data_IF_038729798883
#
_entry.id   IF_038729798883
#
_cell.length_a   1.000
_cell.length_b   1.000
_cell.length_c   1.000
_cell.angle_alpha   90.00
_cell.angle_beta   90.00
_cell.angle_gamma   90.00
#
_symmetry.space_group_name_H-M   'P 1'
#
loop_
_entity.id
_entity.type
_entity.pdbx_description
1 polymer ?
#
# COMPACT_ATOMS: atom_id res chain seq x y z
N UNK A 1 4.11 22.19 -28.80
CA UNK A 1 5.22 21.20 -28.61
C UNK A 1 5.55 21.59 -27.64
N UNK A 2 5.92 20.88 -26.64
CA UNK A 2 6.82 20.93 -25.40
C UNK A 2 7.53 20.44 -25.52
N UNK A 3 9.01 20.73 -25.79
CA UNK A 3 9.98 19.67 -25.63
C UNK A 3 10.83 20.19 -24.45
N UNK A 4 10.82 19.29 -23.67
CA UNK A 4 11.87 19.16 -22.40
C UNK A 4 12.67 18.42 -23.23
N UNK A 5 14.06 19.26 -23.18
CA UNK A 5 15.43 18.72 -23.08
C UNK A 5 15.92 18.01 -21.79
N UNK A 6 15.82 16.78 -21.75
CA UNK A 6 16.51 16.09 -21.54
C UNK A 6 17.77 16.44 -20.77
N UNK A 7 18.13 17.09 -19.77
CA UNK A 7 19.71 17.86 -19.09
C UNK A 7 20.41 16.40 -19.02
N UNK A 8 21.59 15.96 -19.71
CA UNK A 8 22.35 14.83 -19.66
C UNK A 8 22.21 14.88 -18.41
N UNK A 9 21.57 13.90 -17.26
CA UNK A 9 22.23 13.38 -16.00
C UNK A 9 23.68 12.72 -16.05
N UNK A 10 25.02 12.80 -16.25
CA UNK A 10 25.77 12.44 -16.53
C UNK A 10 25.75 11.31 -15.33
N UNK A 11 26.18 10.12 -15.99
CA UNK A 11 26.26 9.10 -14.40
C UNK A 11 27.29 9.00 -13.93
N UNK A 12 27.72 9.42 -12.70
CA UNK A 12 28.88 9.51 -11.96
C UNK A 12 29.11 8.15 -11.80
N UNK A 13 29.62 6.94 -11.85
CA UNK A 13 30.17 5.80 -12.08
C UNK A 13 31.28 5.64 -10.52
N UNK A 14 31.02 4.49 -9.76
CA UNK A 14 32.32 4.18 -8.97
C UNK A 14 33.60 3.81 -9.76
N UNK A 15 34.46 4.47 -9.62
CA UNK A 15 36.07 3.35 -9.75
C UNK A 15 36.16 2.21 -9.66
N UNK A 16 35.47 1.96 -8.24
CA UNK A 16 35.83 0.51 -7.40
C UNK A 16 34.39 -0.65 -7.43
N UNK A 17 33.46 -0.13 -7.70
CA UNK A 17 32.15 -1.01 -8.16
C UNK A 17 31.27 -0.63 -9.69
N UNK A 18 31.69 0.35 -9.97
CA UNK A 18 31.23 -0.06 -11.27
C UNK A 18 30.13 0.67 -10.87
N UNK A 19 29.31 0.92 -10.46
CA UNK A 19 27.92 1.39 -10.10
C UNK A 19 27.77 2.80 -10.19
N UNK A 20 26.69 3.49 -10.66
CA UNK A 20 25.70 4.87 -10.37
C UNK A 20 26.01 5.14 -8.61
N UNK A 21 26.42 6.42 -9.06
CA UNK A 21 26.44 7.58 -7.98
C UNK A 21 25.93 8.29 -7.63
N UNK A 22 25.13 8.28 -6.68
CA UNK A 22 24.18 9.36 -6.10
C UNK A 22 24.93 11.20 -5.80
N UNK A 23 24.72 12.03 -5.88
CA UNK A 23 25.18 12.95 -5.43
C UNK A 23 25.69 13.08 -3.74
N UNK A 24 25.17 12.42 -2.95
CA UNK A 24 24.69 12.10 -1.54
C UNK A 24 26.29 11.69 -1.22
N UNK A 25 26.91 10.72 -2.29
CA UNK A 25 27.44 9.55 -1.61
C UNK A 25 28.51 9.45 -2.68
N UNK A 26 28.81 10.80 -3.17
CA UNK A 26 29.77 11.25 -4.48
C UNK A 26 31.20 11.86 -3.35
N UNK A 27 31.97 10.83 -3.46
CA UNK A 27 33.98 11.61 -3.17
C UNK A 27 34.63 11.51 -4.61
N UNK A 28 35.26 12.50 -4.96
CA UNK A 28 36.28 12.73 -5.73
C UNK A 28 37.59 12.42 -5.36
N UNK A 29 38.19 12.12 -5.79
CA UNK A 29 39.70 11.97 -5.34
C UNK A 29 40.48 13.21 -6.18
N UNK A 30 41.39 13.68 -5.14
CA UNK A 30 42.07 15.01 -5.78
C UNK A 30 43.30 14.88 -6.51
N UNK A 31 43.36 13.77 -6.86
CA UNK A 31 44.82 13.58 -7.68
C UNK A 31 44.41 12.68 -8.77
N UNK A 32 43.75 11.86 -8.36
CA UNK A 32 43.66 10.60 -10.02
C UNK A 32 42.07 11.58 -10.69
N UNK A 33 41.81 12.33 -9.85
CA UNK A 33 39.76 12.79 -10.31
C UNK A 33 38.69 11.79 -10.09
N UNK A 34 39.09 10.42 -10.29
CA UNK A 34 38.33 9.48 -10.36
C UNK A 34 36.94 9.44 -8.76
N UNK A 35 35.81 8.95 -9.09
CA UNK A 35 34.73 9.09 -8.43
C UNK A 35 34.65 8.03 -7.40
N UNK A 36 34.34 8.00 -6.30
CA UNK A 36 34.10 7.00 -5.59
C UNK A 36 32.28 7.32 -4.72
N UNK A 37 31.60 5.80 -4.14
CA UNK A 37 31.27 5.84 -3.23
C UNK A 37 32.03 6.10 -2.15
N UNK A 38 31.53 6.74 -0.91
CA UNK A 38 32.21 6.83 0.58
C UNK A 38 32.44 5.27 0.85
N UNK A 39 31.69 4.37 0.93
CA UNK A 39 32.06 3.34 1.56
C UNK A 39 32.68 2.51 0.74
N UNK A 40 32.91 2.57 -0.66
CA UNK A 40 34.14 2.03 -1.70
C UNK A 40 35.18 2.41 -1.08
N UNK A 41 35.53 3.86 -1.14
CA UNK A 41 36.72 4.68 -0.67
C UNK A 41 36.85 4.01 1.25
N UNK A 42 36.47 2.58 1.52
CA UNK A 42 36.79 2.75 3.20
C UNK A 42 36.14 3.52 3.96
N UNK A 43 35.89 4.64 4.02
CA UNK A 43 35.28 5.70 4.93
C UNK A 43 33.90 5.19 5.69
N UNK A 44 33.49 5.55 7.13
CA UNK A 44 32.56 5.15 7.64
C UNK A 44 31.29 6.57 7.45
N UNK A 45 29.97 6.11 7.42
CA UNK A 45 29.03 7.60 6.95
C UNK A 45 29.64 8.46 7.97
N UNK A 46 29.31 8.20 9.47
CA UNK A 46 29.49 9.31 10.44
C UNK A 46 30.64 10.30 10.19
N UNK A 47 31.66 9.61 9.64
CA UNK A 47 33.21 10.10 9.26
C UNK A 47 32.76 11.03 8.07
N UNK A 48 31.87 10.32 7.13
CA UNK A 48 31.90 11.25 5.50
C UNK A 48 31.27 12.73 5.96
N UNK A 49 29.77 12.28 6.70
CA UNK A 49 28.66 13.46 6.66
C UNK A 49 29.44 14.58 7.55
N UNK A 50 30.55 14.21 8.57
CA UNK A 50 30.95 15.20 9.26
C UNK A 50 32.25 15.94 8.37
N UNK A 51 32.46 15.73 7.36
CA UNK A 51 33.88 16.24 6.87
C UNK A 51 33.38 17.23 6.16
N UNK A 52 33.97 18.46 6.40
CA UNK A 52 33.78 19.57 5.70
C UNK A 52 33.75 19.63 3.91
N UNK A 53 33.60 20.64 3.05
CA UNK A 53 33.44 20.60 1.83
C UNK A 53 35.24 21.09 1.63
N UNK A 54 35.90 21.41 2.01
CA UNK A 54 37.40 21.54 2.24
C UNK A 54 37.83 20.22 2.34
N UNK A 55 37.63 19.60 3.39
CA UNK A 55 38.23 18.17 3.61
C UNK A 55 37.98 17.18 2.74
N UNK A 56 36.79 16.82 2.16
CA UNK A 56 36.06 16.88 0.82
C UNK A 56 37.19 17.12 -0.49
N UNK A 57 37.41 18.12 -0.63
CA UNK A 57 38.04 18.41 -2.06
C UNK A 57 39.51 18.03 -2.09
N UNK A 58 40.30 17.54 -0.46
CA UNK A 58 41.53 17.54 -0.41
C UNK A 58 41.76 16.30 -0.42
N UNK A 59 40.30 14.80 -0.01
CA UNK A 59 40.43 13.43 -0.10
C UNK A 59 41.42 13.11 -1.56
N UNK A 60 42.24 12.10 -1.40
CA UNK A 60 42.84 10.95 -2.00
C UNK A 60 42.42 9.42 -1.52
N UNK A 61 42.22 9.36 -2.88
CA UNK A 61 41.93 7.62 -2.80
C UNK A 61 43.06 6.61 -2.78
N UNK A 62 42.58 5.42 -2.25
CA UNK A 62 44.27 4.45 -1.60
C UNK A 62 45.14 4.61 -3.05
N UNK A 63 44.46 3.81 -3.88
CA UNK A 63 45.40 3.99 -4.95
C UNK A 63 46.49 5.20 -4.71
N UNK A 64 46.23 6.53 -4.68
CA UNK A 64 47.16 7.54 -4.82
C UNK A 64 47.73 8.14 -3.76
N UNK A 65 47.38 7.82 -2.67
CA UNK A 65 48.08 7.85 -1.67
C UNK A 65 49.23 6.71 -0.94
N UNK A 66 49.27 5.66 -1.61
CA UNK A 66 50.45 4.78 -1.35
C UNK A 66 50.72 4.86 -2.63
N UNK A 67 50.58 5.49 -3.92
CA UNK A 67 51.64 5.97 -4.65
C UNK A 67 52.91 6.99 -5.18
N UNK A 68 52.61 7.61 -3.94
CA UNK A 68 53.88 8.91 -3.60
C UNK A 68 54.38 9.20 -2.90
N UNK A 69 55.06 7.67 -1.93
CA UNK A 69 55.90 7.95 -0.87
C UNK A 69 57.11 6.53 -1.27
N UNK A 70 57.47 6.58 -2.36
CA UNK A 70 58.72 5.54 -2.24
C UNK A 70 60.15 6.09 -2.30
N UNK A 71 60.57 6.72 -1.19
CA UNK A 71 61.69 7.48 -0.93
C UNK A 71 62.84 6.22 -0.52
N UNK A 72 63.94 5.74 -0.99
CA UNK A 72 64.84 4.63 -0.83
C UNK A 72 65.16 4.73 0.51
N UNK A 73 65.06 4.27 1.88
CA UNK A 73 65.82 4.16 2.68
C UNK A 73 66.41 2.91 2.94
N UNK A 74 67.65 3.80 3.05
CA UNK A 74 69.44 2.83 3.52
C UNK A 74 69.17 2.37 3.87
N UNK A 75 70.36 1.08 3.39
CA UNK A 75 70.63 -0.40 4.26
C UNK A 75 71.41 0.45 5.39
N UNK A 76 70.70 -0.07 6.64
CA UNK A 76 71.26 -0.13 7.68
C UNK A 76 71.06 -1.91 8.18
N UNK A 77 72.21 -2.50 8.56
CA UNK A 77 72.23 -3.86 8.95
C UNK A 77 71.16 -4.38 9.33
N UNK A 78 69.92 -4.83 9.65
CA UNK A 78 69.39 -5.49 10.23
C UNK A 78 69.60 -7.38 9.71
N UNK A 79 70.69 -7.85 10.89
CA UNK A 79 70.61 -9.48 11.16
C UNK A 79 68.95 -10.27 10.58
N UNK A 80 69.22 -11.35 8.63
CA UNK A 80 68.22 -12.31 9.03
C UNK A 80 68.44 -12.75 10.05
N UNK A 81 67.34 -12.35 11.23
CA UNK A 81 66.81 -14.04 12.07
C UNK A 81 66.42 -14.41 10.80
N UNK A 82 66.83 -15.65 10.70
CA UNK A 82 66.02 -17.15 10.18
C UNK A 82 65.25 -17.12 11.78
N UNK A 83 64.03 -16.96 11.80
CA UNK A 83 62.84 -17.63 12.69
C UNK A 83 63.12 -18.89 12.05
N UNK A 84 63.54 -19.63 13.28
CA UNK A 84 63.74 -21.28 13.30
C UNK A 84 62.15 -21.21 13.52
N UNK A 85 61.50 -22.05 12.40
CA UNK A 85 59.35 -21.85 12.74
C UNK A 85 59.56 -23.57 13.56
N UNK A 86 59.36 -23.44 15.17
CA UNK A 86 59.26 -24.45 15.88
C UNK A 86 57.94 -24.86 15.53
N UNK A 87 58.26 -26.79 16.00
CA UNK A 87 57.35 -27.15 15.71
C UNK A 87 55.60 -26.88 16.16
N UNK A 88 56.11 -26.05 17.25
CA UNK A 88 54.62 -25.23 18.38
C UNK A 88 53.86 -24.58 17.60
N UNK A 89 55.08 -23.59 16.88
CA UNK A 89 53.99 -22.65 16.24
C UNK A 89 53.27 -23.37 14.52
N UNK A 90 53.99 -24.05 14.31
CA UNK A 90 52.95 -24.67 13.32
C UNK A 90 51.59 -25.82 13.34
N UNK A 91 51.98 -26.20 14.75
CA UNK A 91 50.71 -27.01 15.35
C UNK A 91 49.81 -25.83 16.06
N UNK A 92 50.08 -24.91 16.38
CA UNK A 92 49.33 -23.41 16.45
C UNK A 92 48.42 -23.17 15.80
N UNK A 93 49.21 -22.66 14.67
CA UNK A 93 48.28 -22.65 13.06
C UNK A 93 47.53 -22.91 12.54
N UNK A 94 48.13 -24.76 12.08
CA UNK A 94 47.09 -26.23 12.59
C UNK A 94 45.94 -25.86 12.84
N UNK A 95 45.87 -25.68 14.21
CA UNK A 95 44.94 -25.83 15.17
C UNK A 95 44.14 -24.47 15.18
N UNK A 96 44.55 -23.62 14.65
CA UNK A 96 43.86 -22.29 13.98
C UNK A 96 43.22 -22.34 12.72
N UNK A 97 43.95 -22.61 12.02
CA UNK A 97 43.38 -23.49 10.60
C UNK A 97 42.49 -24.31 10.59
N UNK A 98 42.18 -25.38 11.48
CA UNK A 98 41.00 -26.11 11.53
C UNK A 98 39.97 -25.65 13.06
N UNK A 99 40.21 -24.65 13.48
CA UNK A 99 39.03 -24.40 14.06
C UNK A 99 38.36 -23.31 13.29
N UNK A 100 39.15 -22.62 12.26
CA UNK A 100 38.16 -21.45 11.55
C UNK A 100 37.77 -22.57 10.44
N UNK A 101 37.99 -23.65 9.61
CA UNK A 101 37.23 -24.94 8.89
C UNK A 101 35.85 -25.21 9.35
N UNK A 102 36.33 -25.71 11.15
CA UNK A 102 35.00 -25.56 11.77
C UNK A 102 33.89 -24.86 12.15
N UNK A 103 34.39 -23.70 12.10
CA UNK A 103 33.81 -22.39 12.19
C UNK A 103 33.16 -22.10 10.43
N UNK A 104 33.69 -22.28 9.70
CA UNK A 104 33.27 -22.47 7.94
C UNK A 104 31.99 -23.22 7.77
N UNK A 105 32.22 -24.45 8.01
CA UNK A 105 31.60 -25.42 7.88
C UNK A 105 30.36 -25.21 8.98
N UNK A 106 30.17 -24.61 10.09
CA UNK A 106 29.04 -24.14 11.05
C UNK A 106 28.30 -22.81 10.31
N UNK A 107 29.06 -21.81 9.79
CA UNK A 107 28.40 -21.41 9.02
C UNK A 107 27.11 -21.16 7.28
N UNK A 108 28.28 -22.42 6.64
CA UNK A 108 27.74 -23.42 6.02
C UNK A 108 26.40 -24.05 6.06
N UNK A 109 26.41 -24.97 7.55
CA UNK A 109 25.35 -25.40 7.93
C UNK A 109 23.99 -24.32 8.36
N UNK A 110 24.21 -23.16 9.00
CA UNK A 110 23.43 -21.86 9.56
C UNK A 110 22.65 -21.15 8.04
N UNK A 111 23.85 -20.98 6.86
CA UNK A 111 23.23 -20.48 5.42
C UNK A 111 22.18 -21.32 4.75
N UNK A 112 22.19 -22.58 4.87
CA UNK A 112 21.65 -23.74 4.39
C UNK A 112 20.54 -23.75 5.21
N UNK A 113 20.15 -23.43 6.66
CA UNK A 113 18.48 -23.42 7.28
C UNK A 113 18.00 -22.09 7.45
N UNK A 114 18.84 -20.88 6.51
CA UNK A 114 18.61 -19.81 6.23
C UNK A 114 18.18 -19.87 4.85
N UNK A 115 18.52 -20.53 4.05
CA UNK A 115 18.19 -20.61 2.75
C UNK A 115 16.82 -21.50 2.80
N UNK A 116 16.77 -22.14 3.37
CA UNK A 116 15.53 -23.24 3.63
C UNK A 116 14.02 -22.82 4.20
N UNK A 117 14.33 -21.90 5.35
CA UNK A 117 13.40 -21.10 5.79
C UNK A 117 12.95 -19.68 4.67
N UNK A 118 13.57 -19.63 3.94
CA UNK A 118 13.34 -18.35 3.45
C UNK A 118 12.70 -18.59 2.05
N UNK A 119 12.77 -20.08 1.16
CA UNK A 119 12.13 -20.80 0.65
C UNK A 119 10.97 -20.93 0.95
N UNK A 120 10.73 -21.55 2.27
CA UNK A 120 9.47 -22.02 2.88
C UNK A 120 8.52 -20.54 3.30
N UNK A 121 9.19 -19.65 4.04
CA UNK A 121 8.18 -18.52 3.90
C UNK A 121 7.82 -17.98 2.39
N UNK A 122 8.30 -17.97 1.54
CA UNK A 122 8.17 -17.41 0.10
C UNK A 122 7.23 -18.29 -0.36
N UNK A 123 7.22 -19.21 -0.26
CA UNK A 123 5.59 -19.97 -0.65
C UNK A 123 4.63 -19.84 0.03
N UNK A 124 4.80 -19.76 1.46
CA UNK A 124 3.80 -19.51 2.40
C UNK A 124 2.80 -18.06 2.15
N UNK A 125 4.34 -17.34 1.74
CA UNK A 125 3.30 -15.96 1.71
C UNK A 125 2.62 -15.81 -0.10
N UNK A 126 3.34 -16.51 -0.92
CA UNK A 126 2.53 -16.52 -2.00
C UNK A 126 0.90 -17.53 -2.07
N UNK A 127 1.26 -18.65 -1.34
CA UNK A 127 -0.50 -18.83 -0.82
C UNK A 127 -1.21 -18.29 0.02
N UNK A 128 -0.89 -17.37 0.96
CA UNK A 128 -1.35 -16.40 1.33
C UNK A 128 -2.20 -15.26 0.34
N UNK A 129 -1.32 -14.81 -0.74
CA UNK A 129 -1.59 -14.16 -1.55
C UNK A 129 -2.81 -14.56 -2.27
N UNK A 130 -2.85 -15.77 -2.97
CA UNK A 130 -3.82 -16.32 -3.46
C UNK A 130 -4.85 -16.59 -2.53
N UNK A 131 -4.73 -17.12 -1.38
CA UNK A 131 -6.29 -17.34 -0.91
C UNK A 131 -6.82 -15.59 0.01
N UNK A 132 -6.01 -14.46 -0.23
CA UNK A 132 -6.42 -13.50 -0.27
C UNK A 132 -7.04 -12.78 -1.25
N UNK A 133 -6.84 -13.50 -2.53
CA UNK A 133 -7.58 -12.87 -3.98
C UNK A 133 -8.74 -13.42 -3.72
N UNK A 134 -9.00 -15.12 -3.67
CA UNK A 134 -9.63 -16.13 -3.40
C UNK A 134 -10.84 -15.10 -2.47
N UNK A 135 -10.72 -14.77 -1.16
CA UNK A 135 -11.40 -13.95 -0.23
C UNK A 135 -12.15 -13.26 -0.41
N UNK A 136 -11.24 -11.98 -1.21
CA UNK A 136 -11.95 -10.76 -1.68
C UNK A 136 -13.03 -11.01 -2.62
N UNK A 137 -12.34 -11.77 -3.45
CA UNK A 137 -13.63 -12.28 -4.83
C UNK A 137 -14.91 -13.03 -4.32
N UNK A 138 -14.73 -13.75 -3.18
CA UNK A 138 -15.89 -14.43 -2.40
C UNK A 138 -16.77 -13.22 -1.97
N UNK A 139 -16.17 -11.94 -1.26
CA UNK A 139 -16.52 -10.91 0.08
C UNK A 139 -17.32 -10.02 -1.49
N UNK A 140 -17.16 -9.87 -2.49
CA UNK A 140 -17.67 -9.53 -3.77
C UNK A 140 -18.55 -10.12 -3.86
N UNK A 141 -19.01 -11.02 -4.24
CA UNK A 141 -19.80 -12.28 -4.68
C UNK A 141 -20.90 -12.16 -3.60
N UNK A 142 -20.88 -11.85 -2.24
CA UNK A 142 -21.78 -12.14 -1.24
C UNK A 142 -22.22 -10.87 -1.05
N UNK A 143 -21.45 -9.71 -1.00
CA UNK A 143 -22.20 -8.48 -1.14
C UNK A 143 -22.85 -8.52 -2.47
N UNK A 144 -22.91 -8.58 -3.54
CA UNK A 144 -23.93 -8.78 -4.78
C UNK A 144 -25.29 -9.50 -4.48
N UNK A 145 -24.58 -10.88 -3.37
CA UNK A 145 -25.58 -11.14 -3.55
C UNK A 145 -27.11 -10.87 -2.36
N UNK A 146 -25.99 -10.39 -1.30
CA UNK A 146 -26.97 -9.86 -0.17
C UNK A 146 -27.49 -8.38 -0.60
N UNK A 147 -26.98 -7.99 -1.55
CA UNK A 147 -27.83 -6.54 -2.69
C UNK A 147 -28.80 -7.11 -3.00
N UNK A 148 -28.42 -8.07 -3.78
CA UNK A 148 -30.14 -8.53 -4.87
C UNK A 148 -31.16 -8.92 -3.68
N UNK A 149 -30.80 -9.75 -2.53
CA UNK A 149 -31.75 -10.03 -1.71
C UNK A 149 -32.56 -9.00 -1.01
N UNK A 150 -31.72 -7.70 -0.25
CA UNK A 150 -32.47 -6.74 0.13
C UNK A 150 -33.30 -6.26 -1.04
N UNK A 151 -32.67 -6.14 -2.50
CA UNK A 151 -33.34 -5.36 -3.44
C UNK A 151 -35.15 -6.10 -3.67
N UNK A 152 -34.74 -7.92 -3.93
CA UNK A 152 -36.23 -8.00 -3.52
C UNK A 152 -37.02 -8.35 -2.40
N UNK A 153 -36.11 -8.15 -1.21
CA UNK A 153 -37.23 -7.73 -0.38
C UNK A 153 -37.89 -6.51 0.08
N UNK A 154 -37.27 -5.70 -0.83
CA UNK A 154 -38.27 -4.07 -1.14
C UNK A 154 -38.84 -4.08 -2.20
N UNK A 155 -39.13 -5.04 -2.78
CA UNK A 155 -39.33 -5.17 -4.30
C UNK A 155 -41.26 -5.05 -4.76
N UNK A 156 -41.93 -5.08 -3.29
CA UNK A 156 -43.65 -4.62 -2.99
C UNK A 156 -43.56 -3.36 -2.31
N UNK A 157 -42.32 -2.15 -1.53
CA UNK A 157 -42.34 -1.51 -0.96
C UNK A 157 -42.51 -0.53 -2.16
N UNK A 158 -43.23 0.88 -1.69
CA UNK A 158 -42.86 2.17 -2.07
C UNK A 158 -42.65 3.38 -0.68
N UNK A 159 -42.13 4.48 -1.33
CA UNK A 159 -41.64 5.41 -0.73
C UNK A 159 -42.54 6.53 -1.31
N UNK A 160 -43.37 7.36 -0.36
CA UNK A 160 -44.15 8.24 -0.49
C UNK A 160 -43.36 9.66 0.01
N UNK A 161 -42.91 10.67 -0.57
CA UNK A 161 -42.17 11.64 0.11
C UNK A 161 -43.47 13.00 -0.03
N UNK A 162 -43.77 13.73 0.87
CA UNK A 162 -43.86 14.80 0.79
C UNK A 162 -45.59 15.10 1.36
N UNK A 163 -45.90 13.76 1.95
CA UNK A 163 -47.26 13.97 2.84
C UNK A 163 -47.30 14.82 4.35
N UNK A 164 -48.17 15.57 4.75
CA UNK A 164 -48.23 15.88 5.45
C UNK A 164 -48.53 15.35 6.91
N UNK A 165 -47.82 15.54 8.22
CA UNK A 165 -48.42 14.51 9.14
C UNK A 165 -49.06 15.09 10.07
N UNK A 166 -50.31 14.66 10.37
CA UNK A 166 -51.51 14.73 11.55
C UNK A 166 -51.08 13.89 13.03
N UNK A 167 -52.12 14.73 13.82
CA UNK A 167 -51.81 13.42 15.28
C UNK A 167 -52.23 12.36 15.00
N UNK A 168 -53.56 12.36 14.70
CA UNK A 168 -54.09 11.09 14.03
C UNK A 168 -54.50 10.50 12.78
N UNK A 169 -53.19 10.36 11.92
CA UNK A 169 -52.93 10.06 10.83
C UNK A 169 -53.64 8.26 11.21
N UNK A 170 -54.00 8.27 9.79
CA UNK A 170 -54.36 6.56 9.60
C UNK A 170 -53.32 6.23 7.95
N UNK A 171 -52.70 5.66 8.40
CA UNK A 171 -51.71 6.02 7.24
C UNK A 171 -51.62 4.87 6.27
N UNK A 172 -52.30 3.93 6.49
CA UNK A 172 -52.89 2.74 6.11
C UNK A 172 -54.19 2.98 4.69
N UNK A 173 -54.75 4.07 5.47
CA UNK A 173 -56.14 4.62 4.47
C UNK A 173 -55.28 5.92 3.50
N UNK A 174 -54.74 6.45 4.22
CA UNK A 174 -54.12 7.90 3.51
C UNK A 174 -53.28 7.10 1.88
N UNK A 175 -52.72 5.97 2.31
CA UNK A 175 -50.98 5.15 1.18
C UNK A 175 -52.76 4.82 0.00
N UNK A 176 -53.71 4.35 0.45
CA UNK A 176 -55.15 3.60 0.39
C UNK A 176 -55.27 4.76 -1.02
N UNK A 177 -56.06 5.99 -0.37
CA UNK A 177 -56.36 7.20 -0.90
C UNK A 177 -55.22 7.34 -2.34
N UNK A 178 -54.04 7.89 -1.85
CA UNK A 178 -53.14 8.21 -2.63
C UNK A 178 -53.13 6.77 -4.03
N UNK A 179 -52.70 5.70 -4.04
CA UNK A 179 -52.55 4.60 -4.66
C UNK A 179 -53.84 4.36 -5.41
N UNK A 180 -55.47 4.31 -5.18
CA UNK A 180 -56.21 4.28 -6.03
C UNK A 180 -56.27 5.56 -7.07
N UNK A 181 -55.88 7.17 -6.63
CA UNK A 181 -55.86 8.29 -7.18
C UNK A 181 -54.64 8.18 -8.71
N UNK A 182 -53.97 7.19 -8.06
CA UNK A 182 -52.85 7.01 -9.05
C UNK A 182 -53.47 5.94 -10.09
N UNK A 183 -54.42 5.29 -10.08
CA UNK A 183 -55.08 4.18 -11.20
C UNK A 183 -54.52 2.90 -10.81
N UNK A 184 -54.30 2.21 -9.30
CA UNK A 184 -53.78 1.00 -9.66
C UNK A 184 -54.48 0.69 -8.17
N UNK A 185 -55.48 -0.74 -8.07
CA UNK A 185 -56.16 -0.85 -7.19
C UNK A 185 -55.23 -2.31 -6.82
N UNK A 186 -54.81 -2.13 -5.47
CA UNK A 186 -54.21 -2.99 -4.23
C UNK A 186 -54.20 -2.80 -3.02
N UNK A 187 -54.15 -4.15 -2.46
CA UNK A 187 -54.31 -3.89 -0.90
C UNK A 187 -53.22 -3.89 -0.73
N UNK A 188 -53.09 -2.70 0.80
CA UNK A 188 -51.54 -2.18 1.45
C UNK A 188 -51.30 -2.80 2.64
N UNK A 189 -50.39 -4.10 2.71
CA UNK A 189 -50.34 -4.84 3.42
C UNK A 189 -49.91 -4.23 5.05
N UNK A 190 -48.82 -3.22 4.85
CA UNK A 190 -47.79 -2.60 6.20
C UNK A 190 -47.83 -1.68 5.31
N UNK A 191 -47.83 -0.78 6.09
CA UNK A 191 -48.04 1.33 5.94
C UNK A 191 -47.38 1.74 7.23
N UNK A 192 -46.12 2.65 6.91
CA UNK A 192 -45.27 3.28 8.50
C UNK A 192 -44.50 4.46 7.86
N UNK A 193 -44.44 5.85 9.34
CA UNK A 193 -43.52 6.45 8.75
C UNK A 193 -42.21 6.27 8.74
N UNK A 194 -40.87 6.60 8.15
CA UNK A 194 -39.68 6.29 8.73
C UNK A 194 -39.10 7.51 9.72
N UNK A 195 -38.31 6.90 10.57
CA UNK A 195 -37.52 8.13 11.38
C UNK A 195 -36.86 8.49 10.33
N UNK A 196 -37.18 10.01 10.73
CA UNK A 196 -35.64 11.07 9.81
C UNK A 196 -35.20 12.09 11.30
N UNK A 197 -34.14 12.23 10.73
CA UNK A 197 -33.16 13.39 11.66
C UNK A 197 -33.27 14.82 10.79
N UNK A 198 -33.75 14.71 9.70
CA UNK A 198 -34.51 16.05 9.00
C UNK A 198 -35.42 16.77 9.66
N UNK A 199 -35.23 18.27 10.38
CA UNK A 199 -36.40 18.82 10.66
C UNK A 199 -36.86 19.94 9.86
N UNK A 200 -38.46 20.02 10.20
CA UNK A 200 -38.71 20.67 9.22
C UNK A 200 -39.24 20.22 7.79
N UNK A 201 -39.09 18.68 7.53
CA UNK A 201 -39.38 18.08 6.59
C UNK A 201 -40.13 16.99 6.66
N UNK A 202 -41.86 16.58 6.34
CA UNK A 202 -42.75 15.42 6.43
C UNK A 202 -41.50 14.23 6.56
N UNK A 203 -41.60 13.28 7.74
CA UNK A 203 -41.28 12.23 7.54
C UNK A 203 -41.65 11.29 6.52
N UNK A 204 -40.72 10.14 5.53
CA UNK A 204 -41.28 9.40 4.46
C UNK A 204 -41.97 8.56 5.26
N UNK A 205 -43.26 7.84 4.04
CA UNK A 205 -43.98 6.88 4.36
C UNK A 205 -43.24 5.86 3.44
N UNK A 206 -43.45 4.76 3.76
CA UNK A 206 -43.07 3.48 3.29
C UNK A 206 -44.32 2.01 3.50
N UNK A 207 -44.62 1.94 2.00
CA UNK A 207 -45.83 1.22 2.31
C UNK A 207 -45.80 -0.14 1.33
N UNK A 208 -45.75 -1.44 1.84
CA UNK A 208 -46.14 -2.78 1.10
C UNK A 208 -47.29 -3.08 0.70
N UNK A 209 -47.07 -2.96 -0.61
CA UNK A 209 -48.22 -3.27 -1.56
C UNK A 209 -48.11 -4.51 -1.60
N UNK A 210 -49.41 -5.27 -2.00
CA UNK A 210 -49.70 -7.15 -2.50
C UNK A 210 -48.75 -7.69 -3.17
N UNK A 211 -48.38 -6.71 -4.13
CA UNK A 211 -47.73 -7.12 -5.18
C UNK A 211 -46.18 -6.41 -5.75
N UNK A 212 -45.20 -7.13 -6.64
CA UNK A 212 -44.55 -6.02 -7.27
C UNK A 212 -45.17 -5.46 -8.54
N UNK A 213 -45.89 -5.49 -8.96
CA UNK A 213 -46.53 -5.49 -10.12
C UNK A 213 -47.37 -3.51 -9.69
N UNK A 214 -47.76 -3.87 -8.58
CA UNK A 214 -48.71 -2.95 -8.12
C UNK A 214 -47.76 -1.81 -7.66
N UNK A 215 -46.27 -2.09 -6.83
CA UNK A 215 -45.49 -1.20 -6.91
C UNK A 215 -44.95 -0.62 -7.95
N UNK A 216 -44.67 -1.10 -9.27
CA UNK A 216 -43.98 -0.97 -10.75
C UNK A 216 -45.04 0.24 -10.78
N UNK A 217 -46.73 -0.18 -11.04
CA UNK A 217 -47.22 0.94 -11.96
C UNK A 217 -47.63 1.84 -10.89
N UNK A 218 -47.61 1.94 -9.84
CA UNK A 218 -47.89 3.23 -8.86
C UNK A 218 -47.15 3.72 -9.32
N UNK A 219 -45.28 3.61 -9.15
CA UNK A 219 -44.08 4.36 -9.68
C UNK A 219 -44.52 4.43 -10.30
N UNK A 220 -44.65 4.02 -11.91
CA UNK A 220 -44.75 4.14 -13.57
C UNK A 220 -46.06 5.22 -13.29
N UNK A 221 -47.41 5.53 -13.40
CA UNK A 221 -48.20 6.48 -12.90
C UNK A 221 -48.09 7.75 -12.53
N UNK A 222 -47.07 7.44 -11.54
CA UNK A 222 -47.08 8.77 -10.78
C UNK A 222 -45.84 9.62 -11.53
N UNK A 223 -44.91 9.12 -12.12
CA UNK A 223 -43.82 9.12 -12.98
C UNK A 223 -44.83 10.37 -14.27
N UNK A 224 -45.72 9.79 -14.70
CA UNK A 224 -46.88 10.42 -15.70
C UNK A 224 -47.42 11.51 -15.29
N UNK A 225 -48.02 11.09 -14.44
CA UNK A 225 -49.12 11.83 -13.53
C UNK A 225 -48.38 13.13 -13.19
N UNK A 226 -47.42 13.22 -12.52
CA UNK A 226 -46.80 14.05 -11.47
C UNK A 226 -47.85 14.78 -10.64
N UNK A 227 -48.02 14.04 -9.57
CA UNK A 227 -49.48 14.28 -9.28
C UNK A 227 -48.79 15.46 -7.88
N UNK A 228 -49.93 16.64 -7.77
CA UNK A 228 -49.74 17.49 -6.74
C UNK A 228 -50.52 17.02 -5.59
N UNK A 229 -50.04 17.58 -4.71
CA UNK A 229 -50.72 17.35 -3.20
C UNK A 229 -51.86 17.23 -2.77
N UNK A 230 -52.47 18.57 -3.87
CA UNK A 230 -54.34 18.75 -3.94
C UNK A 230 -54.56 17.74 -4.46
N UNK A 231 -53.78 16.86 -5.68
CA UNK A 231 -55.13 15.93 -6.07
C UNK A 231 -55.28 14.91 -5.17
N UNK A 232 -54.39 15.01 -4.26
CA UNK A 232 -54.44 13.70 -2.91
C UNK A 232 -55.91 13.81 -1.79
N UNK A 233 -55.36 15.43 -1.31
CA UNK A 233 -56.16 15.98 -0.63
C UNK A 233 -56.39 17.95 -0.73
N UNK A 234 -57.28 17.96 -0.30
CA UNK A 234 -57.18 19.71 -0.47
C UNK A 234 -56.96 20.25 0.60
N UNK A 235 -55.95 20.14 1.30
CA UNK A 235 -55.53 20.53 2.64
C UNK A 235 -53.62 20.36 2.31
N UNK A 236 -53.17 19.48 0.65
CA UNK A 236 -51.98 19.70 0.44
C UNK A 236 -51.33 19.93 -0.10
N UNK A 237 -52.28 21.12 -1.25
CA UNK A 237 -51.85 21.42 -2.46
C UNK A 237 -51.63 23.55 -2.16
N UNK A 238 -50.96 23.63 -0.17
CA UNK A 238 -50.37 25.12 -0.54
C UNK A 238 -48.70 25.13 -0.75
#
# INVERSE_FOLDING_TARGET
VISFTISEISNMLCNSCNDDIFDDDLLTCSICNEYFHFMCAALREATFRKMSKITKSKWACNKCKFNENAQPVNETQNKKTVHNITNENFNNLTDSVKFMSDKFDGFGTQLQELLSSVKEMREENRVLKEQNIKFNNEIILLVNRVNTLEQKAFDNFIEIVGVPETKDENIVETVKTIITKLGVETTVNRAFRVPSKIMNKPRKLVAELSTRLCSSNTITNSRKTKPKGNMFHEKWGM
#
